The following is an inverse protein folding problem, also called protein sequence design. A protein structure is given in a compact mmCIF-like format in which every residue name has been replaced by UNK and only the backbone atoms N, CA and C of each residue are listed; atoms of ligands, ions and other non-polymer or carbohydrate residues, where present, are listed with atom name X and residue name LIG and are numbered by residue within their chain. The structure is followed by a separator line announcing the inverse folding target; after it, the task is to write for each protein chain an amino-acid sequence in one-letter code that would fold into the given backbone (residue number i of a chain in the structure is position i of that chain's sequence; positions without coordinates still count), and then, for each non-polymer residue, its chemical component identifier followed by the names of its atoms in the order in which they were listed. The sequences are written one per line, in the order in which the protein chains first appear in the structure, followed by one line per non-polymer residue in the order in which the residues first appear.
data_IF_219448542559
#
_entry.id   IF_219448542559
#
_cell.length_a   1.000
_cell.length_b   1.000
_cell.length_c   1.000
_cell.angle_alpha   90.00
_cell.angle_beta   90.00
_cell.angle_gamma   90.00
#
_symmetry.space_group_name_H-M   'P 1'
#
loop_
_entity.id
_entity.type
_entity.pdbx_description
1 polymer ?
#
# COMPACT_ATOMS: atom_id res chain seq x y z
N UNK A 1 2.08 -17.29 9.60
CA UNK A 1 2.97 -17.61 8.20
C UNK A 1 3.61 -18.18 7.74
N UNK A 2 2.99 -19.66 8.17
CA UNK A 2 3.59 -20.54 7.43
C UNK A 2 3.73 -20.53 5.94
N UNK A 3 2.85 -20.18 4.91
CA UNK A 3 2.46 -19.95 3.61
C UNK A 3 3.77 -19.28 2.98
N UNK A 4 4.46 -18.55 3.69
CA UNK A 4 5.40 -17.56 2.63
C UNK A 4 6.40 -18.72 2.75
N UNK A 5 6.39 -20.09 3.55
CA UNK A 5 7.74 -20.74 3.47
C UNK A 5 9.39 -20.12 3.62
N UNK A 6 10.05 -20.76 3.39
CA UNK A 6 11.29 -20.10 3.87
C UNK A 6 11.93 -19.35 2.93
N UNK A 7 12.61 -18.33 3.48
CA UNK A 7 13.56 -17.57 2.79
C UNK A 7 14.96 -18.02 1.89
N UNK A 8 14.94 -17.77 1.03
CA UNK A 8 14.37 -16.95 -0.30
C UNK A 8 13.40 -17.89 -0.39
N UNK A 9 12.06 -16.46 -0.75
CA UNK A 9 10.87 -16.92 -1.35
C UNK A 9 10.89 -17.15 -3.19
N UNK A 10 10.05 -18.36 -3.51
CA UNK A 10 10.11 -18.53 -4.85
C UNK A 10 9.05 -17.56 -5.21
N UNK A 11 9.72 -16.51 -6.42
CA UNK A 11 9.07 -15.32 -7.17
C UNK A 11 7.60 -15.93 -7.23
N UNK A 12 7.47 -17.05 -7.83
CA UNK A 12 6.05 -17.55 -8.50
C UNK A 12 5.13 -17.84 -7.41
N UNK A 13 5.47 -17.98 -6.10
CA UNK A 13 4.94 -18.28 -4.74
C UNK A 13 4.31 -17.02 -4.26
N UNK A 14 5.21 -15.46 -3.77
CA UNK A 14 4.61 -14.82 -3.60
C UNK A 14 4.21 -14.07 -4.86
N UNK A 15 4.28 -14.16 -5.64
CA UNK A 15 3.62 -13.42 -6.93
C UNK A 15 2.24 -13.90 -7.19
N UNK A 16 2.18 -15.05 -6.17
CA UNK A 16 0.46 -16.13 -6.68
C UNK A 16 -0.78 -14.82 -6.61
N UNK A 17 -1.39 -15.02 -7.76
CA UNK A 17 -2.66 -14.05 -7.68
C UNK A 17 -4.05 -15.53 -7.31
N UNK A 18 -4.55 -15.22 -6.21
CA UNK A 18 -5.84 -15.77 -6.00
C UNK A 18 -7.36 -15.58 -7.28
N UNK A 19 -7.67 -15.96 -7.76
CA UNK A 19 -8.01 -16.04 -9.20
C UNK A 19 -9.43 -16.04 -8.52
N UNK A 20 -10.24 -16.43 -7.59
CA UNK A 20 -11.55 -16.06 -7.13
C UNK A 20 -11.23 -14.63 -6.55
N UNK A 21 -11.11 -14.40 -6.06
CA UNK A 21 -10.11 -13.06 -5.47
C UNK A 21 -9.54 -11.81 -6.46
N UNK A 22 -10.59 -11.48 -8.22
CA UNK A 22 -10.10 -10.83 -8.82
C UNK A 22 -8.57 -10.99 -9.23
N UNK A 23 -8.11 -12.13 -9.46
CA UNK A 23 -6.83 -12.40 -9.37
C UNK A 23 -5.42 -11.24 -8.97
N UNK A 24 -6.05 -10.93 -7.50
CA UNK A 24 -5.58 -10.17 -6.40
C UNK A 24 -4.20 -11.02 -6.00
N UNK A 25 -3.32 -10.28 -6.00
CA UNK A 25 -1.48 -10.71 -5.15
C UNK A 25 -1.51 -10.36 -3.78
N UNK A 26 -0.72 -10.96 -2.76
CA UNK A 26 -0.33 -10.77 -1.54
C UNK A 26 -0.46 -9.32 -0.84
N UNK A 27 0.30 -9.08 -1.92
CA UNK A 27 0.67 -7.54 -1.88
C UNK A 27 -0.45 -6.50 -1.63
N UNK A 28 -1.37 -6.72 -2.76
CA UNK A 28 -3.09 -6.10 -3.07
C UNK A 28 -3.76 -5.92 -2.06
N UNK A 29 -4.10 -7.27 -1.36
CA UNK A 29 -4.61 -8.05 -0.23
C UNK A 29 -4.39 -7.31 0.72
N UNK A 30 -2.91 -7.51 0.95
CA UNK A 30 -1.87 -6.62 2.53
C UNK A 30 -2.07 -5.38 2.57
N UNK A 31 -2.19 -4.54 1.70
CA UNK A 31 -2.49 -3.55 1.26
C UNK A 31 -3.90 -2.78 1.26
N UNK A 32 -5.11 -3.59 0.64
CA UNK A 32 -6.53 -3.28 0.53
C UNK A 32 -6.21 -3.08 2.14
N UNK A 33 -6.46 -4.26 2.97
CA UNK A 33 -6.81 -4.37 4.63
C UNK A 33 -5.79 -3.62 5.49
N UNK A 34 -4.86 -2.65 4.95
CA UNK A 34 -4.25 -1.57 5.78
C UNK A 34 -3.09 -2.43 6.61
N UNK A 35 -2.93 -3.65 6.10
CA UNK A 35 -1.88 -4.96 6.91
C UNK A 35 -0.60 -4.06 6.75
N UNK A 36 0.47 -3.01 6.94
CA UNK A 36 1.29 -2.22 6.92
C UNK A 36 2.14 -3.58 6.95
N UNK A 37 2.58 -4.34 8.07
CA UNK A 37 3.76 -5.18 8.22
C UNK A 37 3.56 -6.31 7.70
N UNK A 38 3.08 -6.77 6.67
CA UNK A 38 2.33 -7.98 5.96
C UNK A 38 2.58 -7.33 4.30
N UNK A 39 2.65 -6.11 4.05
CA UNK A 39 2.29 -5.71 2.97
C UNK A 39 4.34 -5.32 2.97
N UNK A 40 4.66 -5.03 4.17
CA UNK A 40 6.63 -4.91 4.41
C UNK A 40 7.09 -5.83 3.81
N UNK A 41 6.75 -7.03 4.44
CA UNK A 41 7.50 -8.22 4.44
C UNK A 41 6.99 -9.29 2.72
N UNK A 42 5.86 -8.81 2.24
CA UNK A 42 5.70 -9.35 1.11
C UNK A 42 6.52 -8.83 -0.13
N UNK A 43 7.28 -7.17 0.19
CA UNK A 43 7.73 -7.03 -0.38
C UNK A 43 9.41 -7.05 -0.04
N UNK A 44 9.53 -7.21 0.88
CA UNK A 44 10.89 -7.60 1.34
C UNK A 44 11.41 -8.85 1.10
N UNK A 45 10.09 -10.24 0.53
CA UNK A 45 9.95 -11.53 -0.16
C UNK A 45 10.43 -11.53 -1.52
N UNK A 46 9.97 -10.41 -2.09
CA UNK A 46 10.20 -10.28 -3.63
C UNK A 46 8.96 -10.49 -4.17
N UNK A 47 7.77 -9.56 -3.50
CA UNK A 47 6.40 -9.12 -4.28
C UNK A 47 6.58 -8.33 -5.06
N UNK A 48 5.64 -8.35 -6.31
CA UNK A 48 6.31 -7.66 -7.18
C UNK A 48 4.65 -6.15 -6.99
N UNK A 49 5.82 -5.27 -6.67
CA UNK A 49 5.43 -3.93 -6.35
C UNK A 49 4.30 -3.46 -7.62
N UNK A 50 4.01 -3.85 -8.73
CA UNK A 50 3.11 -3.24 -9.78
C UNK A 50 2.60 -3.99 -10.40
N UNK A 51 2.36 -5.52 -9.90
CA UNK A 51 1.58 -5.92 -10.39
C UNK A 51 0.02 -5.86 -10.43
N UNK A 52 -0.47 -6.37 -11.48
CA UNK A 52 -1.66 -5.65 -12.22
C UNK A 52 -2.87 -6.37 -11.27
N UNK A 53 -4.03 -6.87 -10.97
CA UNK A 53 -4.95 -7.38 -10.74
C UNK A 53 -5.96 -7.94 -12.01
N UNK A 54 -7.32 -8.19 -12.09
CA UNK A 54 -7.78 -8.79 -13.42
C UNK A 54 -8.45 -6.87 -13.92
N UNK A 55 -8.58 -5.94 -13.13
CA UNK A 55 -9.38 -4.56 -13.60
C UNK A 55 -8.19 -4.23 -14.13
N UNK A 56 -7.00 -4.45 -14.38
CA UNK A 56 -5.63 -3.93 -14.72
C UNK A 56 -5.35 -2.39 -13.44
N UNK A 57 -5.13 -2.61 -12.04
CA UNK A 57 -4.85 -1.90 -11.19
C UNK A 57 -3.84 -2.51 -10.54
N UNK A 58 -2.81 -2.04 -9.90
CA UNK A 58 -1.61 -2.10 -9.11
C UNK A 58 -1.94 -1.53 -7.39
N UNK A 59 -1.64 -2.36 -6.57
CA UNK A 59 -1.41 -2.27 -5.02
C UNK A 59 -1.57 -0.49 -4.55
N UNK A 60 -0.40 0.25 -5.25
CA UNK A 60 -0.88 1.66 -5.15
C UNK A 60 -1.78 2.49 -5.83
N UNK A 61 -2.41 2.22 -6.81
CA UNK A 61 -3.51 2.64 -7.37
C UNK A 61 -4.62 2.14 -6.70
N UNK A 62 -5.15 1.06 -6.20
CA UNK A 62 -5.84 0.28 -5.80
C UNK A 62 -6.19 1.60 -4.02
N UNK A 63 -4.82 1.12 -3.44
CA UNK A 63 -4.57 2.27 -2.02
C UNK A 63 -5.54 3.82 -1.94
N UNK A 64 -4.48 4.54 -2.95
CA UNK A 64 -4.60 5.64 -3.20
C UNK A 64 -6.39 6.07 -3.60
N UNK A 65 -7.02 5.06 -4.34
CA UNK A 65 -9.07 4.92 -4.22
C UNK A 65 -9.28 5.08 -3.25
N UNK A 66 -9.53 4.35 -2.06
CA UNK A 66 -9.74 4.23 -1.09
C UNK A 66 -8.82 4.63 0.16
N UNK A 67 -8.24 5.56 0.74
CA UNK A 67 -7.47 5.83 2.06
C UNK A 67 -8.47 6.68 2.92
N UNK A 68 -8.67 4.97 3.99
CA UNK A 68 -9.83 5.30 4.86
C UNK A 68 -8.80 6.30 6.50
N UNK A 69 -7.64 5.35 6.45
CA UNK A 69 -7.37 6.27 7.74
C UNK A 69 -5.51 6.77 7.48
N UNK A 70 -5.04 7.28 8.45
CA UNK A 70 -3.58 7.97 8.38
C UNK A 70 -2.43 6.54 8.33
N UNK A 71 -2.95 5.27 8.72
CA UNK A 71 -2.05 4.22 8.61
C UNK A 71 -2.04 4.10 6.81
N UNK A 72 -3.14 4.06 6.05
CA UNK A 72 -3.18 3.88 4.25
C UNK A 72 -2.30 4.91 3.84
N UNK A 73 -2.48 6.18 4.11
CA UNK A 73 -0.79 7.06 4.39
C UNK A 73 0.26 6.68 4.17
N UNK A 74 0.74 6.23 5.27
CA UNK A 74 1.78 5.10 5.57
C UNK A 74 2.15 3.72 4.61
N UNK A 75 1.02 3.05 4.20
CA UNK A 75 0.78 1.87 3.44
C UNK A 75 1.41 2.83 1.99
N UNK A 76 0.74 3.98 1.58
CA UNK A 76 1.15 4.66 0.08
C UNK A 76 2.35 5.14 -0.11
N UNK A 77 3.17 5.90 1.20
CA UNK A 77 4.43 6.16 1.47
C UNK A 77 5.13 4.68 0.99
N UNK A 78 4.85 4.01 1.68
CA UNK A 78 5.57 2.60 1.65
C UNK A 78 5.60 1.84 0.00
N UNK A 79 4.75 1.90 -0.37
CA UNK A 79 4.67 1.86 -1.46
C UNK A 79 5.39 2.36 -3.16
N UNK A 80 5.42 4.03 -2.68
CA UNK A 80 6.07 4.89 -3.43
C UNK A 80 7.65 4.72 -3.01
N UNK A 81 7.85 3.96 -1.48
CA UNK A 81 9.13 4.00 -1.43
C UNK A 81 10.19 2.70 -1.92
N UNK A 82 9.45 1.68 -2.22
CA UNK A 82 9.20 0.64 -3.11
C UNK A 82 9.42 0.87 -4.58
N UNK A 83 9.14 2.02 -4.93
CA UNK A 83 9.09 2.00 -6.95
C UNK A 83 7.92 1.83 -7.09
N UNK A 84 6.80 1.62 -6.83
CA UNK A 84 5.17 1.86 -6.71
C UNK A 84 5.31 3.11 -8.20
N UNK A 85 4.34 2.66 -9.09
CA UNK A 85 4.28 3.12 -9.98
C UNK A 85 2.53 3.15 -10.24
N UNK A 86 2.45 4.15 -10.86
CA UNK A 86 0.51 4.55 -11.10
C UNK A 86 0.93 4.25 -13.14
N UNK A 87 0.24 2.64 -13.11
CA UNK A 87 0.78 2.26 -14.37
C UNK A 87 -0.65 1.71 -14.81
N UNK A 88 -1.30 1.23 -13.86
CA UNK A 88 -3.03 0.47 -14.48
C UNK A 88 -3.60 1.39 -15.72
N UNK A 89 -4.97 0.70 -16.19
CA UNK A 89 -6.56 1.40 -16.98
C UNK A 89 -6.35 2.86 -15.77
N UNK A 90 -6.16 2.38 -14.80
CA UNK A 90 -6.80 3.80 -13.75
C UNK A 90 -5.87 5.24 -14.55
N UNK A 91 -4.44 4.78 -14.32
CA UNK A 91 -3.74 6.07 -15.35
C UNK A 91 -4.29 6.10 -16.75
N UNK A 92 -4.27 5.35 -17.45
CA UNK A 92 -4.96 5.87 -18.41
C UNK A 92 -6.65 6.58 -18.47
N UNK A 93 -7.04 6.45 -17.89
CA UNK A 93 -8.36 7.29 -17.55
C UNK A 93 -8.34 8.30 -16.92
N UNK A 94 -7.45 8.83 -15.75
CA UNK A 94 -6.96 9.90 -15.48
C UNK A 94 -6.40 10.72 -16.41
N UNK A 95 -5.85 10.14 -17.67
CA UNK A 95 -5.17 10.94 -18.48
C UNK A 95 -6.08 11.50 -19.71
N UNK A 96 -7.00 10.66 -20.00
CA UNK A 96 -8.23 10.76 -20.63
C UNK A 96 -9.19 11.96 -20.17
N UNK A 97 -9.28 11.98 -18.53
CA UNK A 97 -10.28 12.59 -17.82
C UNK A 97 -9.26 13.83 -17.69
N UNK A 98 -8.25 14.21 -17.76
CA UNK A 98 -7.05 15.36 -17.82
C UNK A 98 -6.74 16.12 -18.70
N UNK A 99 -7.36 15.63 -19.95
CA UNK A 99 -7.25 16.08 -21.27
C UNK A 99 -8.69 16.59 -21.99
N UNK A 100 -9.65 16.55 -20.93
CA UNK A 100 -11.18 16.43 -21.37
C UNK A 100 -11.12 17.66 -20.77
N UNK A 101 -11.73 18.87 -21.45
CA UNK A 101 -12.23 20.27 -20.91
C UNK A 101 -13.05 20.48 -19.78
N UNK A 102 -13.19 21.21 -19.23
CA UNK A 102 -14.48 21.64 -17.57
C UNK A 102 -15.50 21.03 -18.03
N UNK A 103 -16.07 21.43 -18.73
CA UNK A 103 -17.50 20.75 -19.40
C UNK A 103 -17.95 19.64 -19.34
N UNK A 104 -16.54 18.68 -19.56
CA UNK A 104 -17.04 17.40 -20.06
C UNK A 104 -16.58 16.90 -18.44
N UNK A 105 -16.53 17.75 -17.70
CA UNK A 105 -16.28 16.81 -16.18
C UNK A 105 -17.89 16.46 -15.84
N UNK A 106 -18.53 17.28 -16.35
CA UNK A 106 -20.06 17.28 -15.26
C UNK A 106 -21.00 16.31 -16.62
N UNK A 107 -20.38 16.02 -17.04
CA UNK A 107 -21.59 15.09 -18.48
C UNK A 107 -21.10 13.56 -18.04
N UNK A 108 -19.76 13.61 -17.78
CA UNK A 108 -19.27 12.32 -17.36
C UNK A 108 -19.71 11.72 -15.95
N UNK A 109 -20.60 12.33 -15.30
CA UNK A 109 -21.42 12.23 -14.27
C UNK A 109 -22.67 11.37 -15.06
N UNK A 110 -23.17 11.30 -15.87
CA UNK A 110 -24.19 10.42 -16.27
C UNK A 110 -23.81 9.05 -16.91
N UNK A 111 -22.70 9.14 -17.46
CA UNK A 111 -22.00 7.96 -18.57
C UNK A 111 -21.54 6.65 -18.09
N UNK A 112 -21.06 6.97 -16.91
CA UNK A 112 -20.89 5.26 -16.44
C UNK A 112 -21.76 4.49 -15.32
N UNK A 113 -22.65 4.32 -14.71
CA UNK A 113 -23.38 3.30 -14.04
C UNK A 113 -23.94 1.54 -14.70
N UNK A 114 -23.03 0.76 -15.43
CA UNK A 114 -23.78 -0.56 -15.48
C UNK A 114 -22.23 -1.42 -15.14
N UNK A 115 -21.81 -1.16 -13.72
CA UNK A 115 -21.60 -2.54 -13.27
C UNK A 115 -20.88 -1.67 -11.26
N UNK A 116 -21.10 -2.55 -10.75
CA UNK A 116 -21.20 -1.69 -9.01
C UNK A 116 -22.59 -0.41 -8.62
N UNK A 117 -23.20 -0.54 -8.56
CA UNK A 117 -24.38 0.17 -8.09
C UNK A 117 -23.74 1.34 -6.91
N UNK A 118 -24.09 2.97 -7.66
CA UNK A 118 -24.43 3.84 -6.86
C UNK A 118 -23.06 5.29 -5.82
N UNK A 119 -22.15 4.85 -6.57
CA UNK A 119 -20.91 6.12 -6.97
C UNK A 119 -19.89 5.59 -7.97
N UNK A 120 -19.69 6.63 -9.00
CA UNK A 120 -18.73 6.55 -9.96
C UNK A 120 -17.14 5.73 -9.21
N UNK A 121 -16.72 4.58 -9.77
CA UNK A 121 -15.46 4.35 -9.12
C UNK A 121 -14.48 5.49 -9.42
N UNK A 122 -14.32 6.07 -9.74
CA UNK A 122 -14.00 7.51 -10.48
C UNK A 122 -13.81 8.22 -9.61
N UNK A 123 -15.65 8.45 -8.91
CA UNK A 123 -15.90 9.91 -8.07
C UNK A 123 -15.41 9.42 -6.36
N UNK A 124 -15.26 8.19 -6.11
CA UNK A 124 -14.74 7.55 -5.07
C UNK A 124 -12.88 7.89 -5.60
N UNK A 125 -12.20 7.04 -6.65
CA UNK A 125 -10.92 7.92 -6.88
C UNK A 125 -10.42 9.12 -6.47
N UNK A 126 -11.66 9.98 -6.56
CA UNK A 126 -11.27 11.50 -7.02
C UNK A 126 -11.32 11.96 -5.65
N UNK A 127 -12.49 11.20 -4.35
CA UNK A 127 -12.25 12.16 -3.33
C UNK A 127 -11.36 11.36 -2.26
N UNK A 128 -10.97 10.12 -2.53
CA UNK A 128 -9.63 9.10 -1.73
C UNK A 128 -8.04 9.66 -2.34
N UNK A 129 -8.05 9.86 -3.83
CA UNK A 129 -6.72 10.40 -3.79
C UNK A 129 -6.54 11.96 -3.49
N UNK A 130 -7.82 12.74 -3.35
CA UNK A 130 -7.64 14.15 -2.42
C UNK A 130 -6.69 13.65 -1.21
N UNK A 131 -6.94 12.67 -0.33
CA UNK A 131 -6.01 12.78 1.12
C UNK A 131 -4.70 12.69 0.57
N UNK A 132 -4.05 11.95 -0.58
CA UNK A 132 -2.57 11.61 -0.86
C UNK A 132 -2.59 12.27 -1.67
N UNK A 133 -2.71 13.29 -2.17
CA UNK A 133 -2.79 14.28 -3.38
C UNK A 133 -1.33 14.86 -3.42
N UNK A 134 -1.12 15.42 -2.04
CA UNK A 134 0.44 15.71 -1.86
C UNK A 134 1.58 14.85 -2.25
N UNK A 135 1.56 13.50 -1.74
CA UNK A 135 2.23 12.56 -1.97
C UNK A 135 2.73 12.67 -3.84
N UNK A 136 2.05 13.53 -4.89
CA UNK A 136 1.83 12.72 -6.29
C UNK A 136 2.27 14.01 -6.77
N UNK A 137 2.40 15.40 -6.23
CA UNK A 137 2.84 16.78 -6.81
C UNK A 137 3.97 16.49 -7.39
N UNK A 138 5.25 15.62 -6.91
CA UNK A 138 6.39 16.16 -7.65
C UNK A 138 6.71 14.15 -7.78
N UNK A 139 7.34 14.05 -8.80
CA UNK A 139 7.66 12.11 -8.79
C UNK A 139 8.60 11.74 -7.66
N UNK A 140 9.13 13.02 -6.92
CA UNK A 140 9.97 11.94 -5.87
C UNK A 140 9.87 11.96 -4.99
N UNK A 141 8.56 12.59 -4.70
CA UNK A 141 7.60 12.92 -3.03
C UNK A 141 7.74 11.07 -2.49
N UNK A 142 7.66 11.19 -1.19
CA UNK A 142 7.69 9.66 -0.78
C UNK A 142 8.42 8.44 -1.33
N UNK A 143 9.31 9.03 -2.29
CA UNK A 143 10.82 7.75 -2.87
C UNK A 143 11.57 7.73 -1.76
N UNK A 144 12.13 6.53 -1.67
CA UNK A 144 13.67 6.68 -1.54
C UNK A 144 14.90 7.14 -2.70
N UNK A 145 15.78 8.02 -2.05
CA UNK A 145 16.52 8.54 -2.66
C UNK A 145 17.93 8.68 -2.27
N UNK A 146 18.78 8.99 -2.87
CA UNK A 146 20.29 8.94 -2.57
C UNK A 146 20.30 10.36 -2.93
N UNK A 147 21.41 11.06 -1.82
CA UNK A 147 22.06 12.72 -1.97
C UNK A 147 22.89 12.33 -2.83
N UNK A 148 23.54 13.13 -4.21
CA UNK A 148 24.50 12.92 -4.98
C UNK A 148 24.77 14.22 -4.92
N UNK A 149 26.30 14.67 -6.21
CA UNK A 149 26.64 15.59 -6.39
C UNK A 149 26.73 17.15 -5.44
N UNK A 150 26.57 16.65 -4.05
CA UNK A 150 27.02 18.14 -3.42
C UNK A 150 28.16 18.07 -3.07
N UNK A 151 28.99 19.51 -3.13
CA UNK A 151 30.05 19.98 -3.19
C UNK A 151 30.59 20.56 -1.49
N UNK A 152 31.33 20.91 -1.01
CA UNK A 152 32.07 22.07 -0.25
C UNK A 152 31.63 21.15 1.39
N UNK A 153 31.13 21.46 2.20
CA UNK A 153 31.30 21.64 3.27
C UNK A 153 29.95 20.45 3.75
N UNK A 154 29.08 20.01 2.46
CA UNK A 154 27.72 19.39 2.71
C UNK A 154 28.56 17.63 2.38
N UNK A 155 29.68 17.65 1.22
CA UNK A 155 30.01 16.86 0.58
C UNK A 155 29.84 15.53 1.18
N UNK A 156 30.18 15.69 2.75
CA UNK A 156 30.01 14.06 3.61
C UNK A 156 28.52 13.59 3.82
N UNK A 157 27.52 14.17 3.19
CA UNK A 157 26.23 13.69 3.16
C UNK A 157 25.93 12.75 1.55
N UNK A 158 27.27 13.02 0.92
CA UNK A 158 26.68 11.92 -0.39
C UNK A 158 26.99 10.62 -0.51
N UNK A 159 25.63 10.23 -0.82
CA UNK A 159 25.55 8.32 -1.01
C UNK A 159 24.50 8.01 0.00
N UNK A 160 24.88 9.19 0.79
CA UNK A 160 23.35 8.59 2.33
C UNK A 160 22.06 8.45 1.31
N UNK A 161 21.19 7.53 1.79
CA UNK A 161 19.71 7.58 1.72
C UNK A 161 18.83 7.99 2.80
N UNK A 162 17.49 8.37 2.18
CA UNK A 162 16.74 8.77 2.70
C UNK A 162 15.18 9.27 1.99
N UNK A 163 14.44 9.59 2.44
CA UNK A 163 12.95 9.56 1.92
C UNK A 163 12.84 11.02 1.68
N UNK A 164 12.24 11.44 0.43
CA UNK A 164 11.41 12.57 0.00
C UNK A 164 10.47 12.66 0.67
N UNK A 165 10.27 13.92 1.62
CA UNK A 165 9.05 14.09 2.68
C UNK A 165 7.94 14.75 1.59
N UNK A 166 8.21 15.63 1.06
CA UNK A 166 7.54 16.94 0.33
C UNK A 166 8.23 18.10 -0.32
N UNK A 167 7.71 18.31 -1.05
CA UNK A 167 8.02 19.62 -1.75
C UNK A 167 7.66 20.46 -1.70
N UNK A 168 9.15 21.79 -1.48
CA UNK A 168 9.00 23.36 -0.79
C UNK A 168 8.53 24.10 -1.49
N UNK A 169 7.76 24.57 -2.01
CA UNK A 169 7.47 25.79 -2.90
C UNK A 169 8.58 26.94 -2.42
N UNK A 170 8.89 27.23 -3.52
CA UNK A 170 9.94 28.86 -3.07
C UNK A 170 8.73 29.84 -3.16
N UNK A 171 8.60 30.85 -2.42
CA UNK A 171 7.78 32.01 -2.09
C UNK A 171 8.83 33.36 -3.09
N UNK A 172 8.55 33.85 -4.58
CA UNK A 172 8.90 34.99 -4.77
C UNK A 172 8.41 36.22 -4.46
N UNK A 173 9.37 36.68 -3.87
CA UNK A 173 8.65 37.98 -3.52
C UNK A 173 8.31 39.05 -4.31
N UNK A 174 9.32 39.29 -5.79
CA UNK A 174 9.41 39.86 -6.66
C UNK A 174 8.11 39.77 -7.63
N UNK A 175 8.01 38.41 -7.78
CA UNK A 175 6.76 38.23 -8.85
C UNK A 175 5.36 38.22 -8.06
N UNK A 176 4.80 37.84 -6.71
CA UNK A 176 3.76 37.67 -5.90
C UNK A 176 3.41 36.72 -5.96
N UNK A 177 4.18 35.44 -6.11
CA UNK A 177 4.11 34.25 -6.78
C UNK A 177 5.07 33.28 -6.16
N UNK A 178 4.44 31.75 -5.70
CA UNK A 178 5.15 30.74 -6.00
C UNK A 178 6.21 30.87 -6.88
N UNK A 179 7.29 30.71 -6.45
CA UNK A 179 8.53 30.44 -7.32
C UNK A 179 8.67 29.25 -7.94
N UNK A 180 8.00 29.02 -9.28
CA UNK A 180 7.88 27.76 -10.28
C UNK A 180 9.48 27.82 -10.67
N UNK A 181 10.05 26.51 -9.48
CA UNK A 181 11.88 26.65 -9.83
C UNK A 181 12.55 26.81 -8.37
N UNK A 182 11.83 27.09 -7.38
CA UNK A 182 12.35 26.28 -5.86
C UNK A 182 13.11 25.16 -5.86
N UNK A 183 12.51 24.11 -6.42
CA UNK A 183 13.58 22.79 -6.58
C UNK A 183 13.54 22.30 -5.72
N UNK A 184 13.40 22.50 -4.32
CA UNK A 184 13.74 22.54 -3.03
C UNK A 184 12.83 21.62 -2.57
N UNK A 185 13.46 20.25 -1.69
CA UNK A 185 12.75 19.14 -1.12
C UNK A 185 12.98 19.23 0.29
N UNK A 186 12.06 18.77 1.14
CA UNK A 186 12.47 18.09 2.27
C UNK A 186 13.01 16.76 2.40
N UNK A 187 14.04 16.50 1.88
CA UNK A 187 15.32 15.49 2.81
C UNK A 187 14.73 14.52 4.39
N UNK A 188 14.54 12.89 4.51
CA UNK A 188 14.60 12.51 5.25
C UNK A 188 15.67 11.47 5.77
N UNK A 189 16.96 10.68 6.38
CA UNK A 189 17.74 10.46 6.21
C UNK A 189 17.12 9.24 7.22
N UNK A 190 17.30 8.02 6.51
CA UNK A 190 16.88 6.87 7.00
C UNK A 190 17.48 6.37 8.36
N UNK A 191 18.55 6.58 8.68
CA UNK A 191 19.25 6.22 9.61
C UNK A 191 19.13 7.13 11.00
N UNK A 192 19.48 8.53 11.13
CA UNK A 192 19.17 9.22 12.14
C UNK A 192 18.05 9.93 12.04
N UNK A 193 17.35 9.71 11.16
CA UNK A 193 16.08 10.45 11.15
C UNK A 193 16.45 12.08 10.54
N UNK A 194 17.35 12.61 10.78
CA UNK A 194 17.80 14.28 10.20
C UNK A 194 17.19 14.43 9.45
N UNK A 195 16.64 15.64 9.22
CA UNK A 195 16.13 16.47 7.59
C UNK A 195 16.99 17.46 7.36
N UNK A 196 17.12 17.60 6.13
CA UNK A 196 18.12 18.52 5.50
C UNK A 196 17.11 18.91 4.19
N UNK A 197 17.59 20.12 3.57
CA UNK A 197 16.84 20.77 2.28
C UNK A 197 17.53 20.20 1.23
N UNK A 198 16.81 19.69 0.30
CA UNK A 198 18.22 19.24 -1.10
C UNK A 198 17.35 19.29 -2.08
N UNK A 199 18.10 19.74 -3.42
CA UNK A 199 17.64 20.62 -4.31
C UNK A 199 17.10 18.92 -5.14
N UNK A 200 16.96 18.90 -6.10
CA UNK A 200 16.12 18.11 -7.57
C UNK A 200 17.38 17.51 -8.21
N UNK A 201 18.52 18.45 -8.34
CA UNK A 201 20.12 17.84 -8.78
C UNK A 201 20.46 17.38 -7.97
N UNK A 202 20.58 17.52 -6.85
CA UNK A 202 20.90 16.20 -5.43
C UNK A 202 20.55 15.07 -4.95
N UNK A 203 19.40 14.82 -5.76
CA UNK A 203 18.63 13.77 -5.38
C UNK A 203 18.96 12.90 -6.70
N UNK A 204 18.71 11.68 -6.02
CA UNK A 204 19.22 10.17 -7.11
C UNK A 204 18.50 9.82 -6.79
N UNK A 205 16.77 8.97 -7.60
CA UNK A 205 16.16 7.77 -6.96
C UNK A 205 16.99 6.49 -6.93
N UNK A 206 16.47 5.70 -5.78
CA UNK A 206 17.06 4.66 -4.75
C UNK A 206 15.68 3.82 -4.58
N UNK A 207 14.55 3.74 -4.90
CA UNK A 207 14.27 2.89 -4.79
C UNK A 207 14.41 1.72 -3.75
N UNK A 208 13.65 1.13 -3.11
CA UNK A 208 14.04 0.23 -2.25
C UNK A 208 13.46 -1.34 -2.94
N UNK A 209 14.17 -2.44 -2.76
CA UNK A 209 14.66 -3.89 -3.57
C UNK A 209 14.38 -4.39 -2.11
N UNK A 210 14.50 -6.09 -2.56
CA UNK A 210 14.22 -6.85 -1.38
C UNK A 210 15.79 -7.04 -0.93
N UNK A 211 17.04 -6.54 -1.61
CA UNK A 211 17.77 -6.66 -1.40
C UNK A 211 18.62 -5.65 -0.60
N UNK A 212 18.36 -4.70 -1.21
CA UNK A 212 18.65 -3.68 -0.43
C UNK A 212 17.19 -2.27 0.15
N UNK A 213 16.64 -2.89 0.90
CA UNK A 213 15.33 -2.66 2.04
C UNK A 213 15.67 -1.60 2.56
N UNK A 214 16.69 -1.41 3.76
CA UNK A 214 17.41 -0.78 4.58
C UNK A 214 17.18 -0.71 5.74
N UNK A 215 15.78 -2.02 5.82
CA UNK A 215 15.54 -2.43 7.86
C UNK A 215 15.13 -4.05 7.07
N UNK A 216 15.08 -4.41 8.10
CA UNK A 216 14.48 -6.01 7.81
C UNK A 216 13.23 -6.26 8.54
N UNK A 217 12.38 -6.95 8.17
CA UNK A 217 11.00 -7.10 9.48
C UNK A 217 11.42 -8.83 9.62
N UNK A 218 11.03 -9.49 10.41
CA UNK A 218 10.83 -11.00 10.87
C UNK A 218 9.15 -11.26 11.87
N UNK A 219 8.84 -11.91 11.11
CA UNK A 219 7.55 -12.60 11.99
C UNK A 219 8.43 -13.84 12.91
N UNK A 220 7.95 -13.58 14.60
CA UNK A 220 8.08 -14.87 15.70
C UNK A 220 7.07 -14.39 16.46
N UNK A 221 7.13 -15.95 16.92
CA UNK A 221 6.19 -15.84 18.00
C UNK A 221 4.65 -14.77 18.01
N UNK A 222 4.12 -14.75 16.84
CA UNK A 222 2.65 -13.89 16.79
C UNK A 222 2.94 -12.48 16.41
N UNK A 223 4.29 -12.29 16.73
CA UNK A 223 4.84 -10.64 16.44
C UNK A 223 6.05 -10.29 15.28
N UNK A 224 5.60 -8.92 14.76
CA UNK A 224 6.92 -8.53 14.15
C UNK A 224 7.79 -7.77 14.69
N UNK A 225 9.56 -8.10 14.17
CA UNK A 225 10.40 -7.82 14.73
C UNK A 225 11.62 -6.82 14.24
N UNK A 226 11.43 -5.72 14.00
CA UNK A 226 12.29 -4.58 12.95
C UNK A 226 13.68 -4.70 13.43
N UNK A 227 14.71 -5.15 12.21
CA UNK A 227 15.70 -4.94 11.98
C UNK A 227 16.37 -3.55 11.58
N UNK A 228 17.38 -3.04 12.40
CA UNK A 228 17.43 -1.77 11.83
C UNK A 228 18.98 -2.28 11.25
N UNK A 229 19.64 -1.09 10.33
CA UNK A 229 20.96 -1.16 10.00
C UNK A 229 21.82 0.05 10.63
N UNK A 230 22.87 0.35 10.61
CA UNK A 230 23.79 1.77 10.78
C UNK A 230 24.28 1.97 8.95
N UNK A 231 24.10 0.99 7.97
CA UNK A 231 24.53 0.88 6.80
C UNK A 231 23.90 0.32 6.14
N UNK A 232 23.85 0.54 4.17
CA UNK A 232 23.14 0.07 3.50
C UNK A 232 23.70 -1.08 2.64
N UNK A 233 24.80 -1.25 3.76
CA UNK A 233 25.58 -2.58 3.41
C UNK A 233 25.37 -3.76 4.17
N UNK A 234 25.04 -3.42 5.44
CA UNK A 234 25.36 -4.12 6.57
C UNK A 234 23.99 -4.89 6.31
N UNK A 235 22.41 -4.28 5.91
CA UNK A 235 21.51 -4.60 5.34
C UNK A 235 21.57 -5.49 4.64
N UNK A 236 22.31 -5.36 3.06
CA UNK A 236 22.65 -6.34 2.27
C UNK A 236 23.08 -7.54 2.53
N UNK A 237 24.28 -7.21 3.45
CA UNK A 237 25.05 -8.55 3.83
C UNK A 237 24.06 -9.30 4.63
N UNK A 238 23.38 -8.72 5.66
CA UNK A 238 22.39 -9.47 6.43
C UNK A 238 21.15 -9.87 5.59
N UNK A 239 20.61 -9.72 4.51
CA UNK A 239 19.35 -10.32 3.45
C UNK A 239 20.46 -11.48 2.91
N UNK A 240 21.33 -11.17 2.36
CA UNK A 240 22.72 -12.03 1.49
C UNK A 240 22.54 -13.38 2.39
N UNK A 241 22.91 -13.05 3.94
CA UNK A 241 23.10 -14.23 4.70
C UNK A 241 22.01 -15.25 4.54
N UNK A 242 20.65 -14.86 5.25
CA UNK A 242 19.63 -15.19 4.66
C UNK A 242 19.22 -16.04 3.69
N UNK A 243 19.74 -15.75 2.31
CA UNK A 243 19.43 -16.54 1.37
C UNK A 243 20.39 -17.44 1.60
N UNK A 244 21.92 -17.46 1.92
CA UNK A 244 22.77 -18.60 1.96
C UNK A 244 22.58 -19.65 2.89
N UNK A 245 22.10 -19.17 4.25
CA UNK A 245 21.66 -20.00 5.63
C UNK A 245 21.14 -21.55 5.16
N UNK A 246 20.49 -21.70 4.45
CA UNK A 246 20.19 -22.82 4.04
C UNK A 246 20.09 -23.83 3.29
N UNK A 247 21.44 -23.78 1.96
CA UNK A 247 21.72 -24.91 1.23
C UNK A 247 22.60 -25.75 2.19
N UNK A 248 22.55 -25.82 2.55
CA UNK A 248 23.03 -27.21 3.64
C UNK A 248 22.40 -28.35 4.14
N UNK A 249 21.03 -28.55 4.15
CA UNK A 249 20.01 -29.35 3.61
C UNK A 249 18.76 -28.99 3.16
N UNK A 250 18.46 -30.16 2.34
CA UNK A 250 17.00 -30.50 1.32
C UNK A 250 16.38 -28.88 0.80
N UNK A 251 17.40 -28.91 -0.34
CA UNK A 251 15.95 -28.22 -1.80
C UNK A 251 16.44 -29.80 -2.90
N UNK A 252 15.57 -30.64 -3.07
CA UNK A 252 15.46 -31.16 -4.61
C UNK A 252 14.06 -30.45 -5.18
N UNK A 253 15.27 -29.94 -6.23
CA UNK A 253 13.96 -29.13 -6.91
C UNK A 253 13.50 -29.79 -8.11
N UNK A 254 12.33 -30.47 -7.64
CA UNK A 254 11.09 -30.79 -8.84
C UNK A 254 10.09 -30.07 -8.59
N UNK A 255 10.26 -29.47 -9.94
CA UNK A 255 8.97 -28.10 -10.17
C UNK A 255 7.74 -29.18 -10.95
N UNK A 256 6.93 -29.22 -9.54
CA UNK A 256 5.75 -30.32 -9.79
C UNK A 256 4.25 -28.83 -10.44
N UNK A 257 3.74 -29.27 -11.29
CA UNK A 257 2.75 -28.43 -11.78
C UNK A 257 1.62 -28.86 -10.97
N UNK A 258 1.56 -29.32 -9.63
CA UNK A 258 0.50 -28.96 -8.79
C UNK A 258 0.94 -27.63 -7.71
N UNK A 259 2.07 -27.14 -8.15
CA UNK A 259 2.33 -25.99 -7.03
C UNK A 259 1.31 -24.66 -7.70
N UNK A 260 0.73 -24.75 -8.25
CA UNK A 260 -0.26 -23.74 -8.77
C UNK A 260 -1.55 -23.99 -8.28
N UNK A 261 -2.12 -25.13 -7.96
CA UNK A 261 -3.32 -25.74 -6.99
C UNK A 261 -2.44 -25.21 -5.85
N UNK A 262 -1.67 -25.77 -5.43
CA UNK A 262 -1.18 -25.76 -3.55
C UNK A 262 -1.06 -24.15 -3.70
N UNK A 263 -1.02 -23.42 -4.39
CA UNK A 263 -0.74 -21.50 -4.25
C UNK A 263 -1.97 -20.93 -3.94
N UNK A 264 -2.97 -21.32 -4.85
CA UNK A 264 -4.34 -20.77 -4.28
C UNK A 264 -5.09 -21.57 -2.95
N UNK A 265 -4.75 -22.65 -2.53
CA UNK A 265 -4.28 -23.57 -0.88
C UNK A 265 -4.55 -22.54 -0.37
N UNK A 266 -2.88 -22.19 -0.32
CA UNK A 266 -1.76 -21.76 -0.01
C UNK A 266 -2.26 -20.01 0.51
N UNK A 267 -2.97 -19.63 -0.58
CA UNK A 267 -3.55 -18.10 -0.07
C UNK A 267 -4.82 -18.06 0.10
N UNK A 268 -5.89 -18.95 0.17
CA UNK A 268 -6.85 -19.44 1.37
C UNK A 268 -6.48 -19.69 2.61
N UNK A 269 -5.36 -20.42 3.01
CA UNK A 269 -5.69 -20.66 4.37
C UNK A 269 -4.81 -19.64 4.89
N UNK A 270 -3.71 -18.61 3.97
CA UNK A 270 -3.54 -16.85 4.38
C UNK A 270 -4.84 -16.30 4.99
N UNK A 271 -5.69 -16.08 3.78
CA UNK A 271 -6.75 -15.70 4.05
C UNK A 271 -7.39 -15.87 5.72
N UNK A 272 -7.58 -17.40 5.69
CA UNK A 272 -7.86 -17.95 7.11
C UNK A 272 -7.05 -17.35 8.02
N UNK A 273 -5.74 -17.56 8.08
CA UNK A 273 -4.80 -17.28 9.35
C UNK A 273 -4.67 -15.89 9.78
N UNK A 274 -5.51 -14.85 8.46
CA UNK A 274 -5.56 -13.80 8.51
C UNK A 274 -6.85 -13.23 9.39
N UNK A 275 -7.57 -14.54 9.46
CA UNK A 275 -9.12 -14.06 9.90
C UNK A 275 -10.16 -13.08 8.59
N UNK A 276 -9.61 -12.80 7.15
CA UNK A 276 -9.74 -12.46 6.01
C UNK A 276 -11.21 -14.00 5.31
N UNK A 277 -11.26 -14.92 5.80
CA UNK A 277 -12.09 -15.74 5.40
C UNK A 277 -13.26 -15.09 5.17
N UNK A 278 -14.44 -14.53 6.09
CA UNK A 278 -15.66 -14.13 5.96
C UNK A 278 -15.68 -12.95 5.00
N UNK A 279 -14.83 -11.66 4.65
CA UNK A 279 -15.10 -10.44 4.21
C UNK A 279 -14.30 -10.52 2.35
N UNK A 280 -13.71 -11.91 1.87
CA UNK A 280 -14.07 -11.37 0.43
C UNK A 280 -15.64 -11.84 -0.26
N UNK A 281 -16.69 -12.64 0.65
CA UNK A 281 -17.81 -12.55 -0.04
C UNK A 281 -18.71 -11.21 0.54
N UNK A 282 -17.98 -10.26 1.18
CA UNK A 282 -18.84 -9.07 1.80
C UNK A 282 -18.47 -7.84 1.70
N UNK A 283 -17.99 -7.96 0.61
CA UNK A 283 -17.77 -6.28 -0.67
C UNK A 283 -19.32 -5.98 -0.40
N UNK A 284 -20.03 -6.22 -0.02
CA UNK A 284 -21.77 -5.61 -0.02
C UNK A 284 -22.84 -5.26 1.33
N UNK A 285 -21.54 -5.26 2.40
CA UNK A 285 -22.61 -4.88 3.61
C UNK A 285 -21.77 -3.99 4.61
N UNK A 286 -20.43 -2.99 4.40
CA UNK A 286 -19.99 -1.91 5.34
C UNK A 286 -20.41 -0.50 5.36
N UNK A 287 -22.15 -0.38 4.52
CA UNK A 287 -22.44 0.89 4.57
C UNK A 287 -24.53 0.42 5.14
N UNK A 288 -24.61 -0.33 6.24
CA UNK A 288 -25.88 -0.20 7.13
C UNK A 288 -25.37 0.31 8.25
N UNK A 289 -25.65 1.47 8.46
CA UNK A 289 -26.29 2.29 10.09
C UNK A 289 -27.10 0.72 10.48
N UNK A 290 -26.35 1.01 12.30
CA UNK A 290 -27.25 0.07 12.82
C UNK A 290 -28.85 0.78 13.13
N UNK A 291 -29.68 0.00 12.59
CA UNK A 291 -31.53 0.15 12.53
C UNK A 291 -30.96 0.01 13.78
N UNK A 292 -32.00 1.54 14.47
CA UNK A 292 -32.28 1.62 15.66
C UNK A 292 -33.39 0.45 16.37
N UNK A 293 -33.13 -0.65 17.43
CA UNK A 293 -33.86 -1.28 18.10
C UNK A 293 -35.14 -0.52 18.86
N UNK A 294 -36.17 -0.79 17.73
CA UNK A 294 -37.56 -0.28 17.82
C UNK A 294 -37.62 -1.08 19.51
N UNK A 295 -38.14 -0.17 20.29
CA UNK A 295 -38.36 -0.54 21.84
C UNK A 295 -39.99 -1.25 21.60
N UNK A 296 -39.61 -2.47 21.83
CA UNK A 296 -40.87 -3.23 21.84
C UNK A 296 -41.55 -2.70 23.59
N UNK A 297 -42.49 -2.27 22.73
CA UNK A 297 -43.83 -2.19 24.14
C UNK A 297 -44.13 -3.58 24.61
N UNK A 298 -43.60 -3.54 26.20
CA UNK A 298 -43.80 -4.89 27.18
C UNK A 298 -45.79 -4.10 27.04
N UNK A 299 -46.67 -4.62 26.41
CA UNK A 299 -48.35 -4.93 26.94
C UNK A 299 -48.17 -5.33 28.29
N UNK A 300 -48.54 -4.72 29.35
CA UNK A 300 -49.01 -5.58 30.82
C UNK A 300 -50.47 -6.13 30.36
N UNK A 301 -50.54 -7.70 30.45
CA UNK A 301 -51.51 -8.59 30.21
C UNK A 301 -52.27 -8.30 31.56
N UNK A 302 -53.45 -7.32 32.02
CA UNK A 302 -53.60 -7.39 33.33
C UNK A 302 -55.11 -8.57 33.55
N UNK A 303 -54.36 -9.39 34.07
CA UNK A 303 -55.15 -10.26 34.25
C UNK A 303 -56.43 -10.27 35.18
N UNK A 304 -57.38 -9.80 34.60
CA UNK A 304 -58.83 -9.98 34.89
C UNK A 304 -59.14 -11.33 36.11
N UNK A 305 -58.90 -11.40 37.43
CA UNK A 305 -59.53 -12.39 38.55
C UNK A 305 -60.80 -11.71 38.98
N UNK A 306 -61.80 -12.74 37.92
CA UNK A 306 -63.43 -12.43 38.83
C UNK A 306 -63.41 -13.78 39.81
N UNK A 307 -63.71 -13.23 40.65
CA UNK A 307 -63.98 -13.89 41.95
C UNK A 307 -65.19 -13.07 42.74
N UNK A 308 -66.43 -14.19 42.39
CA UNK A 308 -67.86 -13.79 42.97
C UNK A 308 -67.73 -14.46 44.31
N UNK A 309 -67.43 -14.06 45.48
CA UNK A 309 -68.33 -14.39 46.53
C UNK A 309 -69.04 -13.06 47.31
N UNK A 310 -70.45 -12.88 47.30
CA UNK A 310 -71.37 -12.53 48.78
C UNK A 310 -71.51 -11.38 48.54
#
# INVERSE_FOLDING_TARGET
MRWIGPFPVPKKRINATNSAAMRTSILALATMYGKLELATMALQCGADINQLDAHGGCALEEKCMMPEADRDIQLIKLLKEWGGEIIGNSAKKRREISLMDEKNRDAIGEFLPKMMDGIPRALLGARGFAKCQALFDDPLVARRCEIVNLSGNNSHLNGRVGVVVKYLEGYDETLSRPAMGSDRFKFVFENSKEACVARRENLKRRDRTPLDCGYWLTYKKGRFERKTFKTSEECRAYVTSLARGKSANEVTIEIDPEAEIKADEAAAELLAELGLDDSAANFHQVNRKPKARGKKKEGEEEMRVNNDAR
#
